data_IF_435396646112
#
_entry.id   IF_435396646112
#
_cell.length_a   1.000
_cell.length_b   1.000
_cell.length_c   1.000
_cell.angle_alpha   90.00
_cell.angle_beta   90.00
_cell.angle_gamma   90.00
#
_symmetry.space_group_name_H-M   'P 1'
#
loop_
_entity.id
_entity.type
_entity.pdbx_description
1 polymer ?
#
# COMPACT_ATOMS: atom_id res chain seq x y z
N UNK A 1 33.65 45.34 -43.91
CA UNK A 1 33.56 44.32 -42.65
C UNK A 1 33.51 43.25 -42.50
N UNK A 2 35.02 42.76 -42.25
CA UNK A 2 35.69 41.48 -42.24
C UNK A 2 35.20 40.67 -42.03
N UNK A 3 35.10 39.04 -42.89
CA UNK A 3 34.71 37.80 -43.04
C UNK A 3 35.05 36.99 -41.28
N UNK A 4 35.95 37.53 -41.12
CA UNK A 4 36.80 37.27 -39.39
C UNK A 4 36.29 37.59 -38.53
N UNK A 5 35.33 38.36 -38.62
CA UNK A 5 34.17 38.83 -37.37
C UNK A 5 32.40 38.27 -37.62
N UNK A 6 32.36 37.68 -38.58
CA UNK A 6 31.43 37.15 -38.74
C UNK A 6 31.48 35.96 -38.33
N UNK A 7 32.45 35.26 -38.62
CA UNK A 7 32.57 34.05 -37.67
C UNK A 7 33.01 33.81 -36.59
N UNK A 8 33.48 34.41 -35.69
CA UNK A 8 33.46 35.28 -34.52
C UNK A 8 32.23 35.04 -33.63
N UNK A 9 31.49 35.68 -34.13
CA UNK A 9 30.31 35.95 -33.77
C UNK A 9 29.00 34.49 -33.74
N UNK A 10 29.04 34.05 -35.07
CA UNK A 10 28.89 33.00 -34.97
C UNK A 10 29.31 31.85 -34.19
N UNK A 11 30.79 31.48 -33.95
CA UNK A 11 30.87 31.00 -32.42
C UNK A 11 30.47 31.38 -31.25
N UNK A 12 30.35 32.39 -31.11
CA UNK A 12 29.95 32.92 -29.45
C UNK A 12 28.83 32.36 -29.37
N UNK A 13 27.49 33.03 -30.71
CA UNK A 13 25.98 32.07 -30.68
C UNK A 13 26.19 30.75 -30.03
N UNK A 14 26.79 29.71 -30.96
CA UNK A 14 26.69 28.27 -30.74
C UNK A 14 27.23 28.15 -29.69
N UNK A 15 28.10 28.23 -28.72
CA UNK A 15 28.68 28.43 -27.23
C UNK A 15 27.99 28.70 -26.56
N UNK A 16 26.92 29.72 -26.61
CA UNK A 16 26.38 30.52 -25.43
C UNK A 16 24.91 29.82 -25.51
N UNK A 17 24.41 29.17 -26.47
CA UNK A 17 23.69 28.10 -27.24
C UNK A 17 23.65 26.83 -26.72
N UNK A 18 24.74 25.97 -26.98
CA UNK A 18 24.85 24.66 -25.99
C UNK A 18 25.55 24.89 -24.40
N UNK A 19 25.81 25.96 -24.22
CA UNK A 19 25.97 26.46 -22.64
C UNK A 19 24.10 26.22 -21.89
N UNK A 20 23.21 26.76 -22.88
CA UNK A 20 22.03 27.33 -22.53
C UNK A 20 21.39 26.05 -22.51
N UNK A 21 21.47 25.15 -23.08
CA UNK A 21 21.38 23.62 -23.64
C UNK A 21 21.80 22.74 -22.49
N UNK A 22 22.90 23.13 -22.40
CA UNK A 22 23.51 22.28 -20.69
C UNK A 22 22.92 22.97 -19.46
N UNK A 23 23.15 23.64 -19.06
CA UNK A 23 22.33 24.48 -18.14
C UNK A 23 20.59 23.70 -17.78
N UNK A 24 20.01 23.75 -19.21
CA UNK A 24 18.56 23.33 -19.33
C UNK A 24 18.46 21.98 -19.03
N UNK A 25 19.51 21.19 -19.01
CA UNK A 25 19.76 19.68 -18.78
C UNK A 25 20.28 19.44 -17.74
N UNK A 26 21.46 20.31 -16.95
CA UNK A 26 21.75 20.13 -15.96
C UNK A 26 21.00 20.72 -14.43
N UNK A 27 20.27 21.49 -14.94
CA UNK A 27 18.76 21.74 -14.06
C UNK A 27 17.56 20.57 -13.71
N UNK A 28 17.79 19.55 -14.77
CA UNK A 28 16.56 18.68 -14.38
C UNK A 28 17.54 17.58 -13.75
N UNK A 29 17.44 18.25 -12.32
CA UNK A 29 17.55 16.52 -11.48
C UNK A 29 16.51 15.34 -11.72
N UNK A 30 17.10 14.56 -11.94
CA UNK A 30 16.35 13.09 -11.79
C UNK A 30 15.51 13.07 -10.50
N UNK A 31 13.99 13.48 -10.78
CA UNK A 31 13.37 13.21 -9.83
C UNK A 31 13.14 11.42 -9.70
N UNK A 32 13.83 10.86 -8.56
CA UNK A 32 14.15 9.25 -8.47
C UNK A 32 12.54 9.06 -8.49
N UNK A 33 11.66 8.57 -9.86
CA UNK A 33 10.78 7.99 -9.76
C UNK A 33 10.91 6.81 -9.44
N UNK A 34 9.93 6.42 -8.40
CA UNK A 34 9.89 5.11 -7.71
C UNK A 34 8.62 4.48 -8.59
N UNK A 35 9.56 3.59 -9.22
CA UNK A 35 8.57 2.83 -10.53
C UNK A 35 8.22 1.38 -9.82
N UNK A 36 7.15 1.24 -9.81
CA UNK A 36 6.35 -0.53 -9.85
C UNK A 36 6.26 -0.95 -10.82
N UNK A 37 6.48 -1.87 -10.95
CA UNK A 37 6.07 -2.84 -12.28
C UNK A 37 4.91 -3.60 -11.54
N UNK A 38 3.37 -3.82 -12.68
CA UNK A 38 2.09 -4.66 -11.90
C UNK A 38 2.10 -5.43 -13.55
N UNK A 39 2.11 -6.87 -13.31
CA UNK A 39 2.25 -7.92 -14.17
C UNK A 39 0.90 -8.55 -13.84
N UNK A 40 -0.69 -8.25 -14.45
CA UNK A 40 -1.45 -8.87 -14.30
C UNK A 40 -2.97 -8.59 -15.38
N UNK A 41 -3.46 -10.13 -15.77
CA UNK A 41 -4.38 -10.06 -17.05
C UNK A 41 -3.78 -9.72 -18.25
N UNK A 42 -2.12 -10.63 -17.93
CA UNK A 42 -1.83 -10.75 -19.68
C UNK A 42 -1.21 -9.33 -19.72
N UNK A 43 -1.05 -8.02 -18.97
CA UNK A 43 -0.70 -6.94 -19.03
C UNK A 43 0.35 -6.43 -18.28
N UNK A 44 1.58 -5.68 -18.53
CA UNK A 44 1.85 -5.36 -17.98
C UNK A 44 1.39 -3.36 -17.60
N UNK A 45 1.90 -2.82 -16.27
CA UNK A 45 1.83 -2.11 -16.16
C UNK A 45 2.54 -1.10 -15.03
N UNK A 46 3.36 -0.24 -15.43
CA UNK A 46 4.19 0.96 -14.54
C UNK A 46 3.44 1.55 -13.99
N UNK A 47 3.76 1.79 -12.49
CA UNK A 47 3.46 2.70 -11.57
C UNK A 47 4.46 3.53 -11.36
N UNK A 48 4.32 4.79 -11.51
CA UNK A 48 5.10 6.07 -11.09
C UNK A 48 4.65 6.85 -9.77
N UNK A 49 5.54 7.68 -9.29
CA UNK A 49 5.45 8.10 -8.01
C UNK A 49 6.29 9.27 -8.42
N UNK A 50 5.84 10.43 -8.80
CA UNK A 50 6.95 12.05 -8.88
C UNK A 50 6.58 13.28 -7.73
N UNK A 51 7.26 13.70 -7.11
CA UNK A 51 6.89 14.49 -6.73
C UNK A 51 6.77 15.65 -7.79
N UNK A 52 5.64 16.73 -7.58
CA UNK A 52 6.04 17.86 -8.26
C UNK A 52 6.11 18.84 -7.22
N UNK A 53 7.37 19.66 -7.38
CA UNK A 53 7.72 20.69 -5.90
C UNK A 53 7.13 22.12 -6.21
N UNK A 54 6.57 22.43 -7.74
CA UNK A 54 5.60 23.51 -8.04
C UNK A 54 4.72 23.67 -7.42
N UNK A 55 3.99 22.55 -6.95
CA UNK A 55 2.49 22.50 -6.51
C UNK A 55 2.12 21.98 -5.18
N UNK A 56 3.67 21.22 -4.55
CA UNK A 56 3.96 20.31 -3.28
C UNK A 56 2.99 19.22 -3.12
N UNK A 57 2.42 18.81 -4.49
CA UNK A 57 1.90 17.42 -4.53
C UNK A 57 2.62 16.05 -4.81
N UNK A 58 2.25 14.71 -4.34
CA UNK A 58 2.67 14.00 -5.53
C UNK A 58 1.77 13.63 -6.79
N UNK A 59 2.50 13.40 -7.70
CA UNK A 59 1.89 13.19 -9.07
C UNK A 59 2.00 11.68 -9.17
N UNK A 60 1.25 10.66 -8.95
CA UNK A 60 0.85 9.16 -8.97
C UNK A 60 0.67 9.11 -10.95
N UNK A 61 1.48 8.43 -11.36
CA UNK A 61 0.78 8.11 -12.51
C UNK A 61 1.17 6.91 -13.34
N UNK A 62 -0.18 5.79 -13.71
CA UNK A 62 0.03 4.48 -14.57
C UNK A 62 0.05 4.39 -15.69
N UNK A 63 0.91 3.63 -16.02
CA UNK A 63 1.12 3.13 -17.68
C UNK A 63 0.92 1.75 -18.14
N UNK A 64 0.22 2.06 -18.81
CA UNK A 64 0.13 0.31 -19.43
C UNK A 64 1.42 0.19 -20.80
N UNK A 65 2.20 -0.91 -20.57
CA UNK A 65 2.72 -1.60 -21.91
C UNK A 65 2.06 -1.78 -22.76
N UNK A 66 2.51 -1.27 -23.74
CA UNK A 66 2.20 -1.70 -25.31
C UNK A 66 3.03 -2.25 -26.47
N UNK A 67 2.54 -2.34 -27.72
CA UNK A 67 3.77 -2.71 -28.78
C UNK A 67 4.62 -1.85 -28.63
N UNK A 68 4.42 -0.46 -28.85
CA UNK A 68 4.93 0.56 -29.41
C UNK A 68 5.17 1.62 -28.35
N UNK A 69 5.40 0.61 -27.10
CA UNK A 69 6.21 1.74 -25.77
C UNK A 69 5.20 1.71 -25.06
N UNK A 70 4.83 2.58 -23.93
CA UNK A 70 3.92 2.45 -22.80
C UNK A 70 2.98 4.13 -22.60
N UNK A 71 1.84 3.42 -22.57
CA UNK A 71 0.55 4.41 -22.85
C UNK A 71 0.33 4.81 -21.67
N UNK A 72 0.05 6.11 -21.18
CA UNK A 72 -1.03 6.72 -19.79
C UNK A 72 -2.06 6.33 -19.62
N UNK A 73 -2.46 5.46 -18.85
CA UNK A 73 -3.87 5.12 -18.47
C UNK A 73 -4.78 5.46 -17.57
N UNK A 74 -3.83 6.36 -16.00
CA UNK A 74 -4.11 7.00 -15.43
C UNK A 74 -3.51 7.78 -14.95
N UNK A 75 -3.43 9.15 -14.08
CA UNK A 75 -3.13 10.02 -13.23
C UNK A 75 -3.66 10.52 -12.20
N UNK A 76 -2.69 11.00 -11.22
CA UNK A 76 -3.83 11.65 -10.01
C UNK A 76 -2.76 12.66 -8.97
N UNK A 77 -2.94 13.73 -8.52
CA UNK A 77 -1.77 14.12 -7.55
C UNK A 77 -2.79 14.13 -6.39
N UNK A 78 -1.85 13.87 -5.25
CA UNK A 78 -2.22 13.69 -4.25
C UNK A 78 -1.20 14.57 -3.31
N UNK A 79 -1.48 14.41 -2.02
CA UNK A 79 -0.52 15.60 -1.03
C UNK A 79 1.25 14.56 -0.96
N UNK A 80 1.91 15.33 -0.85
CA UNK A 80 3.32 15.24 -1.00
C UNK A 80 3.51 14.40 0.18
N UNK A 81 2.97 14.32 1.25
CA UNK A 81 3.00 13.17 2.42
C UNK A 81 2.26 11.87 2.29
N UNK A 82 1.64 11.86 0.75
CA UNK A 82 1.45 10.35 0.59
C UNK A 82 2.02 9.52 0.04
N UNK A 83 2.02 8.14 -0.04
CA UNK A 83 2.40 7.16 -0.80
C UNK A 83 1.68 6.18 -1.09
N UNK A 84 1.52 5.76 -2.72
CA UNK A 84 0.30 4.84 -3.51
C UNK A 84 1.02 4.27 -3.31
N UNK A 85 0.65 2.31 -3.60
CA UNK A 85 1.04 1.43 -3.28
C UNK A 85 -0.04 0.37 -4.05
N UNK A 86 0.44 -0.79 -4.98
CA UNK A 86 0.06 -1.27 -5.69
C UNK A 86 -0.54 -2.81 -4.65
N UNK A 87 -1.91 -2.58 -4.45
CA UNK A 87 -2.70 -3.78 -3.61
C UNK A 87 -2.66 -5.12 -4.22
N UNK A 88 -3.40 -5.22 -5.16
CA UNK A 88 -4.18 -6.61 -5.86
C UNK A 88 -4.78 -6.52 -7.13
N UNK A 89 -5.33 -7.32 -8.17
CA UNK A 89 -6.07 -7.10 -8.97
C UNK A 89 -7.41 -7.81 -8.82
N UNK A 90 -8.42 -7.79 -9.23
CA UNK A 90 -9.59 -8.53 -9.45
C UNK A 90 -10.34 -8.33 -10.53
N UNK A 91 -11.11 -9.14 -11.56
CA UNK A 91 -11.24 -9.17 -12.66
C UNK A 91 -10.64 -7.67 -13.78
N UNK A 92 -10.91 -7.08 -13.94
CA UNK A 92 -10.40 -6.17 -15.04
C UNK A 92 -9.76 -4.81 -14.07
N UNK A 93 -9.90 -4.83 -12.51
CA UNK A 93 -9.77 -3.98 -11.63
C UNK A 93 -8.60 -3.89 -10.93
N UNK A 94 -7.63 -3.22 -11.06
CA UNK A 94 -6.28 -3.26 -10.02
C UNK A 94 -6.49 -2.17 -8.92
N UNK A 95 -6.34 -2.47 -7.63
CA UNK A 95 -6.33 -2.07 -6.69
C UNK A 95 -5.08 -1.17 -6.10
N UNK A 96 -5.22 0.34 -5.47
CA UNK A 96 -3.72 0.85 -5.11
C UNK A 96 -4.43 1.28 -3.82
N UNK A 97 -3.66 1.11 -2.82
CA UNK A 97 -3.69 2.29 -1.75
C UNK A 97 -3.19 3.37 -1.67
N UNK A 98 -3.60 4.58 -1.07
CA UNK A 98 -2.78 5.89 -0.76
C UNK A 98 -3.12 5.48 0.47
N UNK A 99 -1.67 5.80 1.23
CA UNK A 99 -1.73 6.45 2.78
C UNK A 99 -1.05 7.61 2.65
N UNK A 100 -1.72 8.72 3.63
CA UNK A 100 -1.30 9.86 3.76
C UNK A 100 -0.33 10.04 5.25
N UNK A 101 0.30 11.07 5.41
CA UNK A 101 0.74 11.19 6.53
C UNK A 101 -0.10 11.42 8.26
N UNK A 102 -1.11 11.46 7.94
CA UNK A 102 -2.03 10.83 9.20
C UNK A 102 -2.13 9.24 9.61
N UNK A 103 -1.71 8.95 8.57
CA UNK A 103 -2.04 6.85 8.72
C UNK A 103 -3.05 7.07 8.29
N UNK A 104 -4.00 7.59 7.37
CA UNK A 104 -5.53 7.31 6.76
C UNK A 104 -5.26 6.44 5.84
N UNK A 105 -5.80 5.29 5.09
CA UNK A 105 -5.77 4.64 4.11
C UNK A 105 -6.94 4.89 2.76
N UNK A 106 -6.66 5.29 2.05
CA UNK A 106 -7.87 5.39 0.85
C UNK A 106 -7.72 4.37 -0.33
N UNK A 107 -8.66 3.83 -0.69
CA UNK A 107 -8.41 2.53 -1.58
C UNK A 107 -8.47 3.39 -3.11
N UNK A 108 -8.23 3.32 -4.11
CA UNK A 108 -8.71 3.58 -5.09
C UNK A 108 -8.26 2.14 -6.64
N UNK A 109 -9.19 2.35 -7.43
CA UNK A 109 -9.01 1.49 -8.41
C UNK A 109 -8.53 1.94 -9.90
N UNK A 110 -8.13 1.21 -10.78
CA UNK A 110 -8.49 1.72 -12.26
C UNK A 110 -8.65 0.09 -12.92
N UNK A 111 -9.76 0.57 -13.87
CA UNK A 111 -10.17 -0.37 -14.80
C UNK A 111 -9.66 -0.42 -16.05
N UNK A 112 -9.19 -1.55 -16.25
CA UNK A 112 -8.36 -1.77 -17.45
C UNK A 112 -9.36 -1.58 -18.78
N UNK A 113 -9.13 -0.59 -19.63
CA UNK A 113 -9.86 -0.07 -20.88
C UNK A 113 -10.71 1.16 -20.29
N UNK A 114 -10.76 1.44 -19.06
CA UNK A 114 -11.26 3.21 -18.63
C UNK A 114 -9.76 4.25 -18.66
N UNK A 115 -10.74 4.79 -18.24
CA UNK A 115 -9.31 6.49 -17.75
C UNK A 115 -9.43 6.74 -16.78
N UNK A 116 -8.28 6.70 -15.60
CA UNK A 116 -8.21 7.67 -14.55
C UNK A 116 -8.45 7.00 -13.60
N UNK A 117 -7.97 7.16 -12.53
CA UNK A 117 -8.51 6.39 -11.25
C UNK A 117 -9.88 6.83 -10.25
N UNK A 118 -10.42 5.62 -9.86
CA UNK A 118 -11.71 5.88 -9.44
C UNK A 118 -11.08 5.56 -7.74
N UNK A 119 -11.69 6.59 -6.84
CA UNK A 119 -11.79 6.29 -5.67
C UNK A 119 -13.01 4.84 -5.10
N UNK A 120 -12.60 4.20 -4.25
CA UNK A 120 -13.24 3.03 -4.05
C UNK A 120 -13.88 3.47 -3.03
N UNK A 121 -12.91 3.67 -1.67
CA UNK A 121 -13.41 3.42 -0.56
C UNK A 121 -11.89 4.41 0.04
N UNK A 122 -12.93 5.86 1.04
CA UNK A 122 -12.09 5.72 2.33
C UNK A 122 -11.35 5.01 3.51
N UNK A 123 -10.78 5.45 4.13
CA UNK A 123 -10.40 4.55 5.40
C UNK A 123 -9.75 2.90 5.24
N UNK A 124 -9.47 2.28 3.91
CA UNK A 124 -9.71 0.98 3.89
C UNK A 124 -8.05 0.65 3.12
N UNK A 125 -7.45 0.12 3.48
CA UNK A 125 -6.41 -0.57 3.16
C UNK A 125 -6.58 -2.47 2.82
N UNK A 126 -6.72 -2.95 1.34
CA UNK A 126 -6.31 -3.88 0.86
C UNK A 126 -4.91 -4.70 1.17
N UNK A 127 -5.09 -6.18 1.63
CA UNK A 127 -3.80 -6.17 2.06
C UNK A 127 -3.68 -7.81 1.40
N UNK A 128 -4.56 -8.67 1.25
CA UNK A 128 -4.47 -9.56 0.84
C UNK A 128 -5.90 -10.52 -0.15
N UNK A 129 -5.90 -10.85 -1.18
CA UNK A 129 -7.49 -11.64 -1.27
C UNK A 129 -7.41 -13.25 -1.72
N UNK A 130 -8.37 -13.59 -1.89
CA UNK A 130 -8.68 -14.89 -2.10
C UNK A 130 -9.98 -15.18 -2.95
N UNK A 131 -10.20 -15.16 -4.02
CA UNK A 131 -11.38 -14.97 -5.17
C UNK A 131 -11.86 -13.54 -4.80
N UNK A 132 -13.13 -13.53 -4.83
CA UNK A 132 -13.85 -12.12 -4.49
C UNK A 132 -13.69 -11.79 -2.88
N UNK A 133 -13.14 -12.27 -2.14
CA UNK A 133 -12.87 -11.53 -0.67
C UNK A 133 -11.83 -11.26 -0.45
N UNK A 134 -11.27 -9.70 -0.26
CA UNK A 134 -10.31 -9.28 -0.11
C UNK A 134 -10.00 -9.09 1.67
N UNK A 135 -8.67 -9.34 2.80
CA UNK A 135 -8.90 -8.82 3.73
C UNK A 135 -8.23 -7.50 3.68
N UNK A 136 -9.20 -6.51 4.61
CA UNK A 136 -8.63 -5.71 4.84
C UNK A 136 -8.99 -4.75 6.18
N UNK A 137 -7.98 -3.53 6.31
CA UNK A 137 -7.65 -3.11 7.30
C UNK A 137 -8.53 -1.36 7.64
N UNK A 138 -8.72 -1.16 8.42
CA UNK A 138 -9.20 0.08 8.65
C UNK A 138 -7.93 0.90 9.52
N UNK A 139 -7.61 2.28 9.56
CA UNK A 139 -7.03 3.06 10.48
C UNK A 139 -7.44 4.12 11.10
N UNK A 140 -7.63 4.52 12.24
CA UNK A 140 -8.42 5.08 12.70
C UNK A 140 -7.53 6.15 13.34
N UNK A 141 -7.06 7.91 12.57
CA UNK A 141 -5.76 8.48 12.81
C UNK A 141 -5.46 8.80 14.20
N UNK A 142 -6.37 8.78 15.42
CA UNK A 142 -6.12 8.52 16.73
C UNK A 142 -5.54 7.90 17.70
N UNK A 143 -5.59 6.23 16.76
CA UNK A 143 -5.24 5.26 17.40
C UNK A 143 -3.92 4.33 17.20
N UNK A 144 -2.92 4.32 18.35
CA UNK A 144 -1.82 3.39 18.15
C UNK A 144 -2.39 2.00 18.82
N UNK A 145 -3.34 2.05 18.67
CA UNK A 145 -4.11 0.76 19.28
C UNK A 145 -3.95 -0.32 17.78
N UNK A 146 -4.73 -1.57 18.57
CA UNK A 146 -4.96 -2.62 17.12
C UNK A 146 -5.38 -2.65 15.79
N UNK A 147 -4.98 -2.41 14.46
CA UNK A 147 -5.91 -2.13 13.31
C UNK A 147 -6.96 -2.92 13.64
N UNK A 148 -8.01 -2.42 12.72
CA UNK A 148 -9.32 -2.88 12.61
C UNK A 148 -9.62 -3.59 11.52
N UNK A 149 -9.65 -5.03 11.44
CA UNK A 149 -9.95 -6.12 10.83
C UNK A 149 -11.12 -6.16 10.31
N UNK A 150 -11.14 -5.99 8.66
CA UNK A 150 -12.46 -6.78 7.84
C UNK A 150 -12.36 -7.62 6.73
N UNK A 151 -13.30 -8.10 6.23
CA UNK A 151 -13.22 -8.86 5.00
C UNK A 151 -14.34 -8.13 3.85
N UNK A 152 -13.73 -7.82 3.21
CA UNK A 152 -14.40 -6.82 2.04
C UNK A 152 -14.36 -7.64 0.49
N UNK A 153 -15.70 -7.96 -0.07
CA UNK A 153 -16.14 -7.94 -0.93
C UNK A 153 -15.69 -7.30 -2.18
N UNK A 154 -15.04 -7.55 -2.89
CA UNK A 154 -14.65 -6.53 -4.55
C UNK A 154 -15.89 -6.79 -5.42
N UNK A 155 -16.59 -7.83 -5.51
CA UNK A 155 -17.82 -7.70 -6.23
C UNK A 155 -18.77 -6.82 -6.25
N UNK A 156 -19.19 -6.98 -4.69
CA UNK A 156 -20.25 -6.33 -4.17
C UNK A 156 -20.13 -5.26 -3.20
N UNK A 157 -18.53 -4.59 -3.05
CA UNK A 157 -18.18 -3.36 -1.87
C UNK A 157 -18.49 -3.66 -1.12
N UNK A 158 -19.45 -4.70 -0.14
CA UNK A 158 -19.82 -5.29 1.07
C UNK A 158 -18.56 -5.33 1.95
N UNK A 159 -18.98 -4.94 3.12
CA UNK A 159 -17.39 -5.25 3.90
C UNK A 159 -17.94 -6.00 5.14
N UNK A 160 -17.46 -6.65 6.46
CA UNK A 160 -18.18 -6.97 7.80
C UNK A 160 -17.18 -6.56 8.51
N UNK A 161 -16.91 -6.20 9.47
CA UNK A 161 -15.94 -5.44 10.36
C UNK A 161 -15.65 -7.17 11.54
N UNK A 162 -14.22 -7.78 11.73
CA UNK A 162 -13.93 -8.68 12.27
C UNK A 162 -13.42 -8.46 13.92
N UNK A 163 -13.20 -7.18 14.11
CA UNK A 163 -12.91 -6.49 14.93
C UNK A 163 -11.70 -6.04 15.10
N UNK A 164 -11.10 -5.52 16.48
CA UNK A 164 -9.52 -5.11 16.19
C UNK A 164 -8.46 -6.52 16.60
N UNK A 165 -7.45 -6.07 16.47
CA UNK A 165 -6.42 -7.55 16.48
C UNK A 165 -5.38 -7.54 15.44
N UNK A 166 -4.35 -8.21 15.87
CA UNK A 166 -3.09 -8.10 15.67
C UNK A 166 -2.54 -9.09 14.74
N UNK A 167 -3.28 -9.97 13.60
CA UNK A 167 -2.96 -10.78 12.59
C UNK A 167 -4.08 -11.53 12.25
N UNK A 168 -4.15 -11.66 10.68
CA UNK A 168 -5.30 -11.97 9.68
C UNK A 168 -4.64 -12.46 8.64
N UNK A 169 -4.90 -13.58 8.32
CA UNK A 169 -4.65 -14.39 7.11
C UNK A 169 -5.58 -15.47 6.37
N UNK A 170 -5.38 -15.57 5.30
CA UNK A 170 -6.27 -16.74 4.23
C UNK A 170 -5.76 -18.48 4.91
N UNK A 171 -5.94 -19.02 5.17
CA UNK A 171 -5.36 -20.69 5.23
C UNK A 171 -6.36 -21.39 4.88
N UNK A 172 -5.86 -21.58 3.39
CA UNK A 172 -7.37 -23.19 2.54
C UNK A 172 -8.52 -22.37 2.63
N UNK A 173 -9.44 -22.80 3.14
CA UNK A 173 -10.34 -21.94 2.30
C UNK A 173 -11.16 -21.44 3.23
N UNK A 174 -10.55 -20.69 4.28
CA UNK A 174 -10.72 -19.70 5.70
C UNK A 174 -9.99 -18.59 5.67
N UNK A 175 -10.46 -18.00 6.72
CA UNK A 175 -9.67 -16.77 7.34
C UNK A 175 -9.73 -17.07 8.72
N UNK A 176 -8.37 -16.47 9.07
CA UNK A 176 -7.59 -16.96 10.53
C UNK A 176 -7.08 -15.72 11.12
N UNK A 177 -7.48 -15.06 12.24
CA UNK A 177 -7.60 -14.01 12.92
C UNK A 177 -7.32 -14.03 13.90
N UNK A 178 -6.74 -12.98 14.72
CA UNK A 178 -6.43 -12.67 16.58
C UNK A 178 -7.40 -11.44 16.50
N UNK A 179 -8.36 -11.65 17.67
CA UNK A 179 -9.23 -10.91 18.49
C UNK A 179 -8.09 -10.49 19.68
N UNK A 180 -7.90 -9.40 20.35
CA UNK A 180 -7.43 -8.70 21.32
C UNK A 180 -8.30 -7.89 22.54
N UNK A 181 -7.96 -7.62 23.42
CA UNK A 181 -8.66 -7.03 24.61
C UNK A 181 -8.18 -5.81 24.08
N UNK A 182 -8.80 -5.05 24.84
CA UNK A 182 -8.35 -3.12 25.07
C UNK A 182 -7.36 -3.49 25.61
N UNK A 183 -6.64 -3.99 26.42
CA UNK A 183 -5.47 -3.83 27.37
C UNK A 183 -4.59 -4.86 26.80
N UNK A 184 -4.61 -5.83 25.45
CA UNK A 184 -4.04 -6.68 24.74
C UNK A 184 -3.20 -7.64 25.82
N UNK A 185 -4.08 -7.97 26.67
CA UNK A 185 -3.42 -9.10 27.91
C UNK A 185 -4.28 -10.54 27.59
N UNK A 186 -5.86 -10.64 26.76
CA UNK A 186 -6.15 -11.37 26.22
C UNK A 186 -6.13 -11.56 24.71
N UNK A 187 -6.46 -12.46 24.17
CA UNK A 187 -6.67 -12.86 23.00
C UNK A 187 -7.28 -14.32 22.34
N UNK A 188 -8.04 -13.82 21.42
CA UNK A 188 -8.70 -14.95 20.70
C UNK A 188 -8.53 -15.60 19.41
N UNK A 189 -7.79 -16.72 18.98
CA UNK A 189 -7.67 -16.98 17.81
C UNK A 189 -8.90 -17.45 17.17
N UNK A 190 -9.12 -16.64 15.96
CA UNK A 190 -10.92 -17.18 15.63
C UNK A 190 -10.37 -17.51 14.19
N UNK A 191 -11.08 -18.71 13.83
CA UNK A 191 -11.38 -18.98 12.16
C UNK A 191 -12.35 -18.82 11.86
N UNK A 192 -13.21 -17.96 10.36
CA UNK A 192 -14.41 -18.01 9.82
C UNK A 192 -14.47 -18.16 8.42
N UNK A 193 -15.24 -17.83 7.83
CA UNK A 193 -15.25 -18.49 6.52
C UNK A 193 -15.22 -16.76 5.65
N UNK A 194 -14.65 -16.84 4.17
CA UNK A 194 -14.17 -16.08 3.51
C UNK A 194 -15.17 -14.62 3.76
N UNK A 195 -16.38 -14.81 4.05
CA UNK A 195 -17.64 -14.19 4.26
C UNK A 195 -17.74 -13.72 5.60
N UNK A 196 -17.17 -14.28 6.66
CA UNK A 196 -17.20 -13.56 7.51
C UNK A 196 -17.98 -14.62 8.57
N UNK A 197 -18.44 -15.51 8.34
CA UNK A 197 -19.65 -16.20 8.76
C UNK A 197 -18.67 -17.01 9.49
N UNK A 198 -19.76 -18.62 9.97
CA UNK A 198 -19.17 -19.75 10.68
C UNK A 198 -17.74 -19.42 11.42
N UNK A 199 -17.98 -18.58 12.41
CA UNK A 199 -16.80 -17.70 13.29
C UNK A 199 -16.90 -19.15 14.82
N UNK A 200 -15.57 -19.46 14.70
CA UNK A 200 -15.22 -20.32 15.49
C UNK A 200 -13.99 -20.01 16.16
N UNK A 201 -13.83 -20.09 17.67
CA UNK A 201 -12.89 -19.95 18.49
C UNK A 201 -12.32 -20.77 18.90
N UNK A 202 -10.79 -21.09 18.06
CA UNK A 202 -9.99 -22.12 18.29
C UNK A 202 -9.22 -21.87 19.88
N UNK A 203 -8.62 -20.99 19.86
CA UNK A 203 -7.73 -20.82 21.83
C UNK A 203 -8.34 -19.34 21.82
N UNK A 204 -8.18 -19.53 23.28
CA UNK A 204 -7.80 -18.48 24.66
C UNK A 204 -6.65 -18.41 25.04
N UNK A 205 -6.00 -16.91 24.89
CA UNK A 205 -4.75 -16.76 25.08
C UNK A 205 -5.16 -16.06 26.40
N UNK A 206 -4.14 -15.63 27.18
CA UNK A 206 -4.42 -15.31 28.80
C UNK A 206 -2.90 -14.58 28.99
N UNK A 207 -2.09 -13.51 29.23
CA UNK A 207 -0.94 -13.28 29.32
C UNK A 207 -1.22 -12.34 30.15
N UNK A 208 0.00 -11.66 31.33
CA UNK A 208 -0.06 -10.72 32.25
C UNK A 208 0.84 -9.67 31.71
N UNK A 209 0.93 -9.95 30.81
CA UNK A 209 1.91 -8.95 29.90
C UNK A 209 1.40 -8.66 27.98
N UNK A 210 1.35 -7.29 27.63
CA UNK A 210 0.75 -7.24 26.44
C UNK A 210 1.17 -8.07 25.30
N UNK A 211 0.33 -8.67 24.53
CA UNK A 211 0.15 -9.67 23.70
C UNK A 211 -0.04 -8.89 22.41
N UNK A 212 1.07 -8.51 21.16
CA UNK A 212 0.72 -8.44 19.87
C UNK A 212 1.65 -8.98 18.65
N UNK A 213 1.61 -8.66 17.33
CA UNK A 213 2.17 -8.69 16.18
C UNK A 213 1.94 -10.73 16.10
N UNK A 214 0.91 -10.82 15.87
CA UNK A 214 0.07 -12.37 16.05
C UNK A 214 0.38 -12.54 14.21
N UNK A 215 1.69 -13.72 13.88
CA UNK A 215 1.88 -14.24 13.09
C UNK A 215 1.40 -15.33 12.68
N UNK A 216 0.35 -15.71 11.75
CA UNK A 216 -0.01 -17.38 11.21
C UNK A 216 1.05 -18.34 10.85
N UNK A 217 1.31 -19.42 11.45
CA UNK A 217 2.76 -20.35 11.08
C UNK A 217 1.82 -21.43 10.67
N UNK A 218 0.30 -22.07 10.85
CA UNK A 218 -0.11 -22.89 9.85
C UNK A 218 -1.53 -22.63 10.35
N UNK A 219 -2.41 -23.37 10.16
CA UNK A 219 -3.92 -23.53 10.48
C UNK A 219 -3.84 -24.03 12.13
N UNK A 220 -3.20 -24.77 12.54
CA UNK A 220 -2.83 -24.95 14.08
C UNK A 220 -1.90 -24.69 14.80
N UNK A 221 -1.29 -23.44 13.99
CA UNK A 221 -0.20 -22.64 15.11
C UNK A 221 0.17 -20.98 15.07
N UNK A 222 -0.17 -20.17 15.90
CA UNK A 222 0.18 -18.66 15.58
C UNK A 222 1.65 -18.63 16.91
N UNK A 223 1.94 -17.59 16.15
CA UNK A 223 2.87 -16.56 16.81
C UNK A 223 2.67 -15.35 17.18
N UNK A 224 3.41 -15.09 18.36
CA UNK A 224 3.30 -13.69 18.97
C UNK A 224 4.35 -13.24 19.83
N UNK A 225 4.70 -11.96 20.20
CA UNK A 225 5.19 -11.49 21.03
C UNK A 225 4.40 -10.80 22.52
N UNK A 226 5.37 -11.02 23.34
CA UNK A 226 4.57 -10.25 24.58
C UNK A 226 5.76 -9.51 25.08
N UNK A 227 5.58 -8.18 25.51
CA UNK A 227 6.30 -7.08 26.11
C UNK A 227 6.06 -6.98 27.48
N UNK A 228 6.85 -6.74 28.11
CA UNK A 228 6.40 -6.04 29.22
C UNK A 228 7.82 -4.87 29.96
N UNK A 229 7.26 -3.49 30.56
CA UNK A 229 8.97 -2.86 30.93
C UNK A 229 9.02 -3.64 31.97
N UNK A 230 10.49 -3.71 31.71
CA UNK A 230 11.15 -3.58 32.87
C UNK A 230 12.80 -3.00 33.17
N UNK A 231 12.89 -2.80 34.41
CA UNK A 231 14.63 -2.21 34.77
C UNK A 231 14.43 -0.43 33.56
N UNK A 232 13.44 0.14 32.81
CA UNK A 232 13.22 1.15 31.89
C UNK A 232 13.40 1.03 30.59
N UNK A 233 13.77 -0.52 30.56
CA UNK A 233 13.74 -1.10 29.11
C UNK A 233 12.60 -1.91 28.54
N UNK A 234 11.86 -2.17 27.46
CA UNK A 234 11.10 -3.38 27.06
C UNK A 234 11.65 -4.21 26.13
N UNK A 235 11.43 -5.44 27.25
CA UNK A 235 11.61 -6.25 27.17
C UNK A 235 10.53 -7.49 26.38
N UNK A 236 10.82 -8.09 25.14
CA UNK A 236 10.54 -8.80 24.40
C UNK A 236 10.47 -10.26 24.16
N UNK A 237 9.68 -11.20 24.64
CA UNK A 237 9.73 -12.26 23.54
C UNK A 237 8.81 -13.19 22.90
N UNK A 238 9.08 -14.05 22.18
CA UNK A 238 8.31 -14.59 21.59
C UNK A 238 7.70 -15.64 22.04
N UNK A 239 6.49 -16.13 21.77
CA UNK A 239 5.73 -17.07 22.23
C UNK A 239 4.90 -17.58 20.76
N UNK A 240 4.96 -18.93 21.03
CA UNK A 240 3.93 -20.00 20.11
C UNK A 240 2.64 -20.40 20.78
N UNK A 241 1.45 -20.38 20.25
CA UNK A 241 0.42 -21.31 20.70
C UNK A 241 -0.27 -22.06 19.90
N UNK A 242 -0.47 -23.55 19.88
CA UNK A 242 -1.06 -24.62 19.18
C UNK A 242 -2.33 -24.93 19.65
N UNK A 243 -3.10 -25.16 18.52
CA UNK A 243 -4.76 -24.77 18.33
C UNK A 243 -5.47 -26.00 17.85
#
# INVERSE_FOLDING_TARGET
MDAAKKKGLHYGICLILSLFLLFLVAGARPVKAYQTTIDTNGKTFYLFDDYLSSQDVNNYRLYMKTNYGSQLVASMNYDRNAGMTYSMSYGKKLYFCVEDSGFYYNTYSYTIGQRGFQKERNGLKLIDRRGKYAIAYTHEATDVGPNRYCLYNLSSKKYQYLGYGYGITFIGKQVYYVKTSKDMKQAQVIRCSYNGSNKKVLKKLKNSWKMFSFRFLSAHKVQYYISTYYNWQYVNKVKTATF
#
